data_IF_335197350961
#
_entry.id   IF_335197350961
#
_cell.length_a   1.000
_cell.length_b   1.000
_cell.length_c   1.000
_cell.angle_alpha   90.00
_cell.angle_beta   90.00
_cell.angle_gamma   90.00
#
_symmetry.space_group_name_H-M   'P 1'
#
loop_
_entity.id
_entity.type
_entity.pdbx_description
1 polymer ?
#
# COMPACT_ATOMS: atom_id res chain seq x y z
N UNK A 1 -13.12 0.97 17.91
CA UNK A 1 -12.79 2.08 17.05
C UNK A 1 -13.76 3.31 17.11
N UNK A 2 -13.83 4.32 17.71
CA UNK A 2 -14.82 5.31 17.71
C UNK A 2 -14.79 6.60 16.32
N UNK A 3 -13.43 7.41 16.46
CA UNK A 3 -13.33 8.29 15.25
C UNK A 3 -11.65 8.08 14.92
N UNK A 4 -11.54 6.84 14.11
CA UNK A 4 -9.66 7.12 13.79
C UNK A 4 -10.00 8.25 12.48
N UNK A 5 -8.75 8.76 12.15
CA UNK A 5 -8.63 9.81 11.48
C UNK A 5 -8.21 8.88 10.03
N UNK A 6 -8.98 9.46 9.11
CA UNK A 6 -8.62 8.86 7.11
C UNK A 6 -7.30 9.74 6.56
N UNK A 7 -6.53 8.71 6.06
CA UNK A 7 -5.28 9.16 6.11
C UNK A 7 -4.95 8.35 4.85
N UNK A 8 -4.03 8.81 3.94
CA UNK A 8 -3.09 7.92 3.23
C UNK A 8 -1.69 7.46 3.44
N UNK A 9 -1.33 8.01 4.41
CA UNK A 9 0.10 8.10 4.82
C UNK A 9 0.32 8.49 6.36
N UNK A 10 1.20 7.46 7.25
CA UNK A 10 1.43 7.68 8.20
C UNK A 10 2.75 7.57 8.89
N UNK A 11 3.40 8.54 9.52
CA UNK A 11 4.87 8.02 10.18
C UNK A 11 4.68 7.19 11.58
N UNK A 12 5.47 5.99 10.90
CA UNK A 12 5.78 4.68 12.11
C UNK A 12 6.38 5.62 13.31
N UNK A 13 5.97 5.97 14.21
CA UNK A 13 6.89 6.61 15.16
C UNK A 13 8.15 5.91 15.46
N UNK A 14 9.81 6.79 15.45
CA UNK A 14 10.71 6.77 15.81
C UNK A 14 10.96 5.65 17.08
N UNK A 15 11.94 4.34 16.77
CA UNK A 15 12.26 3.51 17.64
C UNK A 15 13.25 3.85 18.75
N UNK A 16 13.13 5.11 19.53
CA UNK A 16 13.95 5.94 20.34
C UNK A 16 13.20 4.96 21.88
N UNK A 17 13.39 3.75 21.71
CA UNK A 17 13.69 2.98 23.29
C UNK A 17 13.18 1.45 22.52
N UNK A 18 12.51 1.61 21.71
CA UNK A 18 11.83 0.13 21.75
C UNK A 18 11.23 -0.15 20.68
N UNK A 19 10.40 -1.75 19.78
CA UNK A 19 9.68 -1.53 18.96
C UNK A 19 8.45 -0.71 18.95
N UNK A 20 8.45 -0.14 17.76
CA UNK A 20 7.27 0.81 17.55
C UNK A 20 6.47 -0.15 16.41
N UNK A 21 4.89 0.13 16.15
CA UNK A 21 4.23 -0.32 15.78
C UNK A 21 2.96 0.91 14.95
N UNK A 22 2.55 0.46 14.25
CA UNK A 22 0.87 1.28 13.86
C UNK A 22 0.00 0.33 12.98
N UNK A 23 -0.79 0.89 13.71
CA UNK A 23 -1.86 -0.27 12.78
C UNK A 23 -3.15 0.86 12.07
N UNK A 24 -3.07 -0.03 10.72
CA UNK A 24 -4.32 0.72 9.82
C UNK A 24 -4.99 -0.03 9.48
N UNK A 25 -6.40 0.64 8.95
CA UNK A 25 -7.94 -0.08 8.59
C UNK A 25 -8.15 0.53 7.07
N UNK A 26 -8.23 -0.45 6.30
CA UNK A 26 -8.98 -0.07 4.65
C UNK A 26 -9.97 -1.09 5.07
N UNK A 27 -10.48 -0.62 3.54
CA UNK A 27 -12.01 -1.25 3.41
C UNK A 27 -11.75 -1.89 1.77
N UNK A 28 -11.46 -3.39 1.19
CA UNK A 28 -11.68 -3.39 -0.18
C UNK A 28 -12.74 -3.19 -0.89
N UNK A 29 -12.84 -1.76 -1.99
CA UNK A 29 -13.57 -1.24 -2.38
C UNK A 29 -13.36 -1.08 -3.90
N UNK A 30 -12.25 -0.46 -4.41
CA UNK A 30 -11.48 -0.87 -5.42
C UNK A 30 -10.70 -1.55 -5.93
N UNK A 31 -11.32 -2.65 -6.36
CA UNK A 31 -10.63 -4.02 -7.33
C UNK A 31 -9.21 -3.67 -7.89
N UNK A 32 -8.01 -3.91 -7.57
CA UNK A 32 -6.93 -3.43 -8.26
C UNK A 32 -5.45 -3.56 -7.41
N UNK A 33 -4.06 -3.75 -7.97
CA UNK A 33 -2.83 -3.66 -7.51
C UNK A 33 -3.33 -1.94 -5.85
N UNK A 34 -2.76 -2.34 -5.20
CA UNK A 34 -2.40 -0.90 -3.81
C UNK A 34 -1.29 -1.60 -3.70
N UNK A 35 -0.64 -0.55 -3.76
CA UNK A 35 1.29 -0.42 -3.59
C UNK A 35 1.42 0.52 -1.96
N UNK A 36 1.25 0.10 -1.10
CA UNK A 36 2.36 0.16 0.31
C UNK A 36 3.40 0.05 0.50
N UNK A 37 4.10 1.83 0.41
CA UNK A 37 5.91 1.46 0.40
C UNK A 37 6.22 2.77 1.54
N UNK A 38 6.75 2.59 2.13
CA UNK A 38 7.91 3.96 2.89
C UNK A 38 7.91 5.21 1.91
N UNK A 39 7.83 6.29 2.30
CA UNK A 39 7.40 7.30 1.35
C UNK A 39 8.84 7.97 1.42
N UNK A 40 10.03 7.35 1.76
CA UNK A 40 11.51 7.77 1.75
C UNK A 40 11.94 7.32 0.43
N UNK A 41 12.87 7.98 -0.52
CA UNK A 41 13.14 7.30 -1.80
C UNK A 41 13.71 6.34 -1.71
N UNK A 42 15.22 6.26 -0.82
CA UNK A 42 16.11 5.17 -0.52
C UNK A 42 15.57 4.38 0.03
N UNK A 43 14.37 4.00 0.42
CA UNK A 43 14.04 3.21 0.91
C UNK A 43 13.06 2.19 0.13
N UNK A 44 12.43 3.26 -0.19
CA UNK A 44 11.54 2.61 -1.90
C UNK A 44 12.48 1.66 -2.99
N UNK A 45 13.64 2.79 -3.28
CA UNK A 45 14.67 2.16 -3.89
C UNK A 45 15.52 0.43 -3.34
N UNK A 46 15.83 0.58 -2.38
CA UNK A 46 15.77 -0.97 -1.45
C UNK A 46 14.74 -1.70 -1.29
N UNK A 47 13.42 -1.47 -1.65
CA UNK A 47 12.39 -2.27 -1.87
C UNK A 47 11.44 -2.48 -0.45
N UNK A 48 11.45 -1.72 0.52
CA UNK A 48 10.22 -1.45 1.79
C UNK A 48 9.25 -1.50 1.08
N UNK A 49 8.18 -1.97 0.55
CA UNK A 49 7.64 -2.15 0.22
C UNK A 49 6.61 -3.38 -0.06
N UNK A 50 4.93 -3.10 -0.25
CA UNK A 50 4.61 -4.28 -0.03
C UNK A 50 3.21 -4.07 -1.33
N UNK A 51 2.67 -5.50 -1.85
CA UNK A 51 1.34 -4.89 -2.72
C UNK A 51 0.29 -5.76 -2.21
N UNK A 52 -0.87 -5.27 -1.76
CA UNK A 52 -1.85 -6.35 -1.63
C UNK A 52 -2.79 -6.00 -3.01
N UNK A 53 -3.21 -7.21 -3.17
CA UNK A 53 -4.43 -7.65 -4.24
C UNK A 53 -5.69 -7.70 -4.13
N UNK A 54 -6.33 -6.06 -4.34
CA UNK A 54 -7.72 -6.18 -4.02
C UNK A 54 -8.80 -6.80 -4.93
N UNK A 55 -9.84 -7.54 -4.40
CA UNK A 55 -10.69 -8.51 -5.66
C UNK A 55 -9.95 -8.96 -6.71
N UNK A 56 -9.03 -9.77 -6.87
CA UNK A 56 -8.56 -10.49 -7.77
C UNK A 56 -9.59 -10.71 -8.45
N UNK A 57 -10.42 -11.42 -8.46
CA UNK A 57 -11.61 -12.46 -9.26
C UNK A 57 -12.67 -11.03 -9.86
N UNK A 58 -12.39 -9.49 -10.05
CA UNK A 58 -13.27 -8.37 -10.44
C UNK A 58 -11.97 -7.80 -11.03
N UNK A 59 -10.83 -8.16 -11.32
CA UNK A 59 -9.85 -7.42 -11.79
C UNK A 59 -10.02 -7.17 -13.53
N UNK A 60 -10.38 -5.62 -14.24
CA UNK A 60 -10.39 -5.73 -15.33
C UNK A 60 -9.76 -6.27 -16.15
N UNK A 61 -9.69 -6.70 -17.74
CA UNK A 61 -8.80 -7.34 -18.36
C UNK A 61 -8.12 -6.39 -18.77
N UNK A 62 -6.60 -6.55 -18.71
CA UNK A 62 -5.38 -5.69 -18.98
C UNK A 62 -5.95 -5.02 -20.54
N UNK A 63 -6.00 -3.39 -21.12
CA UNK A 63 -5.95 -3.61 -21.86
C UNK A 63 -4.52 -3.64 -22.94
N UNK A 64 -4.79 -3.97 -24.11
CA UNK A 64 -4.37 -4.19 -25.07
C UNK A 64 -2.71 -3.50 -25.31
N UNK A 65 -2.97 -2.20 -25.04
CA UNK A 65 -1.62 -1.38 -25.31
C UNK A 65 -0.66 -1.98 -23.98
N UNK A 66 -1.20 -2.32 -22.73
CA UNK A 66 -0.25 -2.13 -21.93
C UNK A 66 0.68 -4.06 -21.98
N UNK A 67 -0.08 -5.25 -22.88
CA UNK A 67 0.55 -6.44 -23.03
C UNK A 67 1.46 -6.32 -24.28
N UNK A 68 1.10 -5.37 -25.60
CA UNK A 68 1.74 -5.59 -26.66
C UNK A 68 2.99 -4.91 -26.84
N UNK A 69 3.41 -4.48 -25.49
CA UNK A 69 5.05 -3.89 -25.24
C UNK A 69 5.89 -4.62 -25.22
N UNK A 70 5.65 -5.89 -25.05
CA UNK A 70 6.49 -7.30 -25.03
C UNK A 70 6.39 -8.15 -25.79
#
# INVERSE_FOLDING_TARGET
MVDPQYRDTFVTPPGLGGQNWIAFRFQSTDPGPMFMHCHIDPHLAVGMAVVLLEGIDHWPTTPSYYTSQH
#
